data_IF_708165786821
#
_entry.id   IF_708165786821
#
_cell.length_a   1.000
_cell.length_b   1.000
_cell.length_c   1.000
_cell.angle_alpha   90.00
_cell.angle_beta   90.00
_cell.angle_gamma   90.00
#
_symmetry.space_group_name_H-M   'P 1'
#
loop_
_entity.id
_entity.type
_entity.pdbx_description
1 polymer ?
#
# COMPACT_ATOMS: atom_id res chain seq x y z
N UNK A 1 -7.91 0.39 -14.28
CA UNK A 1 -7.09 0.60 -13.21
C UNK A 1 -5.44 -0.79 -13.80
N UNK A 2 -4.33 -0.05 -13.62
CA UNK A 2 -3.57 -1.09 -14.70
C UNK A 2 -2.93 -1.76 -12.87
N UNK A 3 -2.53 -2.94 -13.44
CA UNK A 3 -1.68 -3.82 -12.21
C UNK A 3 0.07 -3.82 -12.41
N UNK A 4 0.52 -3.53 -11.27
CA UNK A 4 1.90 -3.44 -10.74
C UNK A 4 2.50 -5.08 -10.55
N UNK A 5 3.42 -5.63 -10.79
CA UNK A 5 3.79 -6.67 -10.21
C UNK A 5 5.26 -6.68 -9.96
N UNK A 6 5.67 -6.37 -8.35
CA UNK A 6 7.14 -6.20 -8.04
C UNK A 6 7.31 -6.83 -6.67
N UNK A 7 7.67 -7.62 -6.47
CA UNK A 7 7.79 -8.45 -5.11
C UNK A 7 8.51 -6.71 -4.40
N UNK A 8 7.78 -6.24 -2.80
CA UNK A 8 9.00 -5.11 -2.39
C UNK A 8 9.74 -6.41 -1.69
N UNK A 9 10.31 -6.81 -1.51
CA UNK A 9 11.13 -8.06 -1.08
C UNK A 9 12.11 -8.81 -2.23
N UNK A 10 11.94 -8.61 -3.52
CA UNK A 10 12.70 -8.58 -4.04
C UNK A 10 14.32 -8.38 -4.37
N UNK A 11 15.36 -9.06 -4.78
CA UNK A 11 16.60 -8.28 -4.40
C UNK A 11 17.31 -7.55 -4.90
N UNK A 12 16.74 -7.70 -6.41
CA UNK A 12 17.01 -6.94 -7.49
C UNK A 12 16.34 -5.07 -7.24
N UNK A 13 14.92 -5.22 -6.86
CA UNK A 13 14.12 -4.35 -6.76
C UNK A 13 14.82 -3.47 -5.46
N UNK A 14 14.95 -4.24 -4.24
CA UNK A 14 15.63 -3.35 -3.13
C UNK A 14 16.96 -3.20 -2.91
N UNK A 15 17.94 -3.49 -4.18
CA UNK A 15 19.24 -2.64 -4.42
C UNK A 15 19.26 -1.98 -5.12
N UNK A 16 17.60 -1.32 -6.14
CA UNK A 16 17.71 -0.47 -6.87
C UNK A 16 16.63 -0.04 -7.70
N UNK A 17 15.05 0.31 -6.79
CA UNK A 17 14.10 0.60 -6.88
C UNK A 17 13.22 1.81 -7.94
N UNK A 18 14.67 2.62 -7.67
CA UNK A 18 13.78 3.53 -8.86
C UNK A 18 13.79 3.16 -10.26
N UNK A 19 14.38 2.03 -11.32
CA UNK A 19 13.32 1.79 -12.61
C UNK A 19 12.14 1.54 -12.41
N UNK A 20 11.77 0.69 -11.26
CA UNK A 20 10.78 0.24 -11.30
C UNK A 20 9.76 1.28 -10.88
N UNK A 21 10.16 2.48 -10.39
CA UNK A 21 9.44 3.52 -9.97
C UNK A 21 9.25 4.81 -11.16
N UNK A 22 10.31 4.91 -12.01
CA UNK A 22 10.25 5.75 -13.10
C UNK A 22 8.99 4.75 -13.95
N UNK A 23 8.82 3.62 -14.28
CA UNK A 23 8.05 2.78 -15.29
C UNK A 23 6.76 2.86 -14.67
N UNK A 24 6.61 2.87 -13.20
CA UNK A 24 5.38 2.80 -12.63
C UNK A 24 4.53 4.42 -12.57
N UNK A 25 5.64 5.41 -12.62
CA UNK A 25 4.94 6.90 -12.91
C UNK A 25 4.39 7.29 -14.08
N UNK A 26 4.92 6.12 -15.29
CA UNK A 26 4.20 6.52 -16.66
C UNK A 26 2.82 5.95 -16.68
N UNK A 27 2.61 5.17 -15.52
CA UNK A 27 0.97 4.60 -15.95
C UNK A 27 -0.09 5.83 -15.32
N UNK A 28 -1.27 5.53 -15.83
CA UNK A 28 -2.64 6.16 -15.13
C UNK A 28 -2.97 5.56 -13.52
N UNK A 29 -2.91 6.94 -12.61
CA UNK A 29 -2.89 6.36 -11.31
C UNK A 29 -4.25 6.24 -10.70
N UNK A 30 -4.45 5.76 -9.92
CA UNK A 30 -3.96 4.88 -9.06
C UNK A 30 -3.61 3.41 -10.16
N UNK A 31 -2.44 2.89 -9.47
CA UNK A 31 -2.32 1.56 -9.74
C UNK A 31 -2.34 0.39 -8.91
N UNK A 32 -2.73 -0.77 -9.13
CA UNK A 32 -3.00 -1.85 -8.23
C UNK A 32 -1.89 -2.67 -8.01
N UNK A 33 -0.69 -2.56 -7.01
CA UNK A 33 0.32 -3.05 -6.81
C UNK A 33 -0.20 -4.25 -6.34
N UNK A 34 -0.27 -5.73 -7.24
CA UNK A 34 -0.43 -7.20 -7.01
C UNK A 34 0.26 -7.48 -5.10
N UNK A 35 1.24 -7.10 -5.13
CA UNK A 35 2.46 -8.14 -4.07
C UNK A 35 2.02 -7.34 -2.30
N UNK A 36 1.25 -6.43 -2.96
CA UNK A 36 1.04 -5.63 -1.59
C UNK A 36 -0.53 -5.52 -1.51
N UNK A 37 -1.46 -5.67 -2.60
CA UNK A 37 -2.84 -6.43 -2.80
C UNK A 37 -3.43 -4.57 -2.57
N UNK A 38 -2.81 -4.02 -2.72
CA UNK A 38 -3.36 -2.39 -2.46
C UNK A 38 -3.23 -1.45 -3.78
N UNK A 39 -4.32 -0.46 -3.56
CA UNK A 39 -3.98 0.67 -4.77
C UNK A 39 -2.58 1.31 -4.37
N UNK A 40 -1.80 2.26 -4.88
CA UNK A 40 -0.40 2.56 -4.87
C UNK A 40 -0.43 3.68 -5.72
N UNK A 41 -0.16 4.61 -5.22
CA UNK A 41 0.56 6.25 -5.95
C UNK A 41 1.24 6.54 -5.98
N UNK A 42 2.53 6.43 -7.02
CA UNK A 42 3.88 7.01 -7.28
C UNK A 42 3.85 8.48 -7.95
N UNK A 43 3.06 9.36 -8.47
CA UNK A 43 3.25 10.54 -8.47
C UNK A 43 3.16 12.08 -7.67
N UNK A 44 4.05 12.58 -7.27
CA UNK A 44 4.38 13.34 -6.33
C UNK A 44 2.92 13.92 -6.04
N UNK A 45 2.02 14.64 -6.94
CA UNK A 45 1.02 15.34 -6.62
C UNK A 45 -0.45 14.55 -5.71
N UNK A 46 -0.05 13.63 -6.40
CA UNK A 46 -1.24 12.52 -5.72
C UNK A 46 -1.06 12.09 -4.48
N UNK A 47 0.28 11.73 -3.63
CA UNK A 47 0.72 11.41 -3.21
C UNK A 47 0.60 12.32 -1.65
N UNK A 48 1.62 13.64 -2.38
CA UNK A 48 0.99 14.87 -1.39
C UNK A 48 -0.52 15.33 -1.08
N UNK A 49 -1.31 14.94 -1.68
CA UNK A 49 -2.80 15.10 -1.06
C UNK A 49 -3.12 13.96 -0.57
N UNK A 50 -3.19 12.98 -0.69
CA UNK A 50 -3.38 11.58 -0.21
C UNK A 50 -2.84 12.20 1.41
N UNK A 51 -2.03 12.18 1.76
CA UNK A 51 -1.06 12.52 3.14
C UNK A 51 -1.44 13.38 3.83
N UNK A 52 -2.35 14.78 2.80
CA UNK A 52 -2.67 15.73 3.90
C UNK A 52 -4.55 15.64 3.95
N UNK A 53 -4.90 14.84 3.20
CA UNK A 53 -6.63 14.92 3.46
C UNK A 53 -6.76 13.65 4.68
N UNK A 54 -7.72 14.01 5.50
CA UNK A 54 -7.84 14.34 6.98
C UNK A 54 -9.15 12.55 6.44
N UNK A 55 -9.25 12.22 5.63
CA UNK A 55 -10.29 11.15 5.17
C UNK A 55 -9.14 9.87 4.94
N UNK A 56 -8.11 10.25 5.33
CA UNK A 56 -6.94 9.01 5.27
C UNK A 56 -6.24 8.83 6.80
N UNK A 57 -6.58 7.85 7.60
CA UNK A 57 -6.02 8.00 8.45
C UNK A 57 -4.86 6.60 8.60
N UNK A 58 -4.71 6.13 9.67
CA UNK A 58 -4.25 5.11 10.26
C UNK A 58 -4.91 3.93 10.88
N UNK A 59 -5.92 4.71 11.86
CA UNK A 59 -6.77 3.41 12.46
C UNK A 59 -7.90 3.28 11.32
N UNK A 60 -7.61 1.42 11.50
CA UNK A 60 -8.72 1.18 10.78
C UNK A 60 -10.37 1.46 11.16
N UNK A 61 -11.49 1.93 10.07
CA UNK A 61 -12.71 2.07 10.16
C UNK A 61 -13.56 0.98 11.51
N UNK A 62 -13.83 1.24 12.36
CA UNK A 62 -15.14 0.23 13.22
C UNK A 62 -15.38 -0.45 12.63
N UNK A 63 -16.42 0.05 11.07
CA UNK A 63 -17.01 -0.64 10.28
C UNK A 63 -16.39 -1.94 9.49
N UNK A 64 -14.84 -1.40 9.34
CA UNK A 64 -14.39 -2.44 8.93
C UNK A 64 -13.34 -3.31 9.86
N UNK A 65 -13.23 -3.19 11.25
CA UNK A 65 -12.51 -4.04 11.88
C UNK A 65 -12.84 -5.68 11.20
N UNK A 66 -11.67 -6.24 11.26
CA UNK A 66 -11.72 -7.78 11.74
C UNK A 66 -11.39 -8.34 13.01
N UNK A 67 -12.38 -9.59 13.00
CA UNK A 67 -12.44 -10.11 14.25
C UNK A 67 -10.75 -10.03 14.23
N UNK A 68 -10.74 -10.76 15.96
CA UNK A 68 -9.30 -10.48 15.99
C UNK A 68 -8.75 -12.15 15.92
N UNK A 69 -7.97 -12.38 15.61
CA UNK A 69 -7.23 -14.13 15.08
C UNK A 69 -7.15 -14.69 16.31
N UNK A 70 -7.92 -16.01 16.27
CA UNK A 70 -8.05 -17.09 17.11
C UNK A 70 -6.36 -17.09 17.97
N UNK A 71 -4.86 -17.14 17.46
CA UNK A 71 -3.85 -17.05 17.83
C UNK A 71 -3.04 -15.92 18.23
N UNK A 72 -3.89 -14.37 18.13
CA UNK A 72 -3.87 -13.86 18.99
C UNK A 72 -4.69 -13.07 20.11
N UNK A 73 -5.45 -14.06 20.50
CA UNK A 73 -6.73 -13.97 21.84
C UNK A 73 -5.54 -13.72 22.94
N UNK A 74 -4.55 -14.23 23.35
CA UNK A 74 -4.31 -14.39 24.77
C UNK A 74 -3.52 -12.43 24.88
N UNK A 75 -3.46 -12.20 23.59
CA UNK A 75 -2.34 -11.10 23.83
C UNK A 75 -2.83 -9.84 23.64
N UNK A 76 -4.94 -9.76 23.42
CA UNK A 76 -5.98 -9.11 23.27
C UNK A 76 -6.77 -8.93 24.78
N UNK A 77 -6.14 -9.47 25.43
CA UNK A 77 -6.91 -10.47 26.44
C UNK A 77 -6.68 -8.92 27.87
N UNK A 78 -7.04 -7.87 27.46
CA UNK A 78 -6.52 -7.00 29.02
C UNK A 78 -7.19 -7.98 30.32
#
# INVERSE_FOLDING_TARGET
MQILEQSPTDLTFVQNPYPFYESALRLQQPVFWRDYNMASFFNHQSVMSLLKDRRFGRECPKDLAQPTPRHLAPFYKL
#
